data_IF_500528642972
#
_entry.id   IF_500528642972
#
_cell.length_a   1.000
_cell.length_b   1.000
_cell.length_c   1.000
_cell.angle_alpha   90.00
_cell.angle_beta   90.00
_cell.angle_gamma   90.00
#
_symmetry.space_group_name_H-M   'P 1'
#
loop_
_entity.id
_entity.type
_entity.pdbx_description
1 polymer ?
#
# COMPACT_ATOMS: atom_id res chain seq x y z
N UNK A 1 13.17 -10.05 -72.14
CA UNK A 1 12.48 -8.45 -71.36
C UNK A 1 11.91 -8.97 -70.34
N UNK A 2 12.73 -9.37 -68.57
CA UNK A 2 11.93 -9.30 -67.71
C UNK A 2 11.66 -8.37 -66.73
N UNK A 3 9.76 -8.43 -66.71
CA UNK A 3 9.56 -7.00 -65.47
C UNK A 3 9.38 -7.97 -64.19
N UNK A 4 10.12 -7.19 -63.71
CA UNK A 4 9.98 -7.06 -62.35
C UNK A 4 8.86 -6.23 -61.57
N UNK A 5 7.97 -7.65 -60.69
CA UNK A 5 7.10 -6.57 -60.08
C UNK A 5 6.99 -5.76 -58.88
N UNK A 6 7.05 -4.55 -58.25
CA UNK A 6 7.40 -4.11 -57.28
C UNK A 6 6.63 -4.47 -56.27
N UNK A 7 6.72 -5.30 -55.34
CA UNK A 7 5.39 -4.97 -54.10
C UNK A 7 5.52 -4.00 -53.13
N UNK A 8 4.75 -3.34 -53.49
CA UNK A 8 4.45 -2.46 -52.27
C UNK A 8 4.29 -2.84 -50.68
N UNK A 9 5.17 -3.20 -50.17
CA UNK A 9 4.99 -3.32 -48.51
C UNK A 9 4.84 -1.73 -47.80
N UNK A 10 3.17 -1.74 -47.50
CA UNK A 10 2.28 -0.78 -46.45
C UNK A 10 3.10 -1.07 -45.43
N UNK A 11 3.75 -0.22 -44.62
CA UNK A 11 4.06 0.11 -43.18
C UNK A 11 2.83 0.43 -42.83
N UNK A 12 1.87 -0.38 -42.10
CA UNK A 12 0.59 -0.35 -41.40
C UNK A 12 1.51 0.28 -39.99
N UNK A 13 1.45 1.59 -39.54
CA UNK A 13 1.50 2.44 -38.28
C UNK A 13 0.33 2.08 -37.29
N UNK A 14 0.92 1.44 -36.50
CA UNK A 14 0.13 1.23 -35.52
C UNK A 14 0.25 2.30 -34.24
N UNK A 15 -0.90 3.36 -34.39
CA UNK A 15 -1.04 4.28 -33.38
C UNK A 15 -1.06 3.97 -32.45
N UNK A 16 -0.82 3.07 -31.39
CA UNK A 16 -0.96 2.99 -29.99
C UNK A 16 -1.16 4.29 -29.22
N UNK A 17 -2.37 4.80 -29.51
CA UNK A 17 -2.77 6.36 -28.49
C UNK A 17 -3.28 5.91 -27.20
N UNK A 18 -2.55 5.67 -26.26
CA UNK A 18 -2.81 4.72 -25.00
C UNK A 18 -3.28 6.37 -24.22
N UNK A 19 -4.47 6.70 -24.54
CA UNK A 19 -5.19 7.67 -23.24
C UNK A 19 -5.14 6.69 -22.42
N UNK A 20 -4.02 7.82 -21.11
CA UNK A 20 -4.05 7.82 -19.78
C UNK A 20 -6.04 7.31 -19.51
N UNK A 21 -6.30 6.66 -18.93
CA UNK A 21 -7.23 6.47 -17.98
C UNK A 21 -7.46 7.59 -17.23
N UNK A 22 -9.03 8.26 -17.21
CA UNK A 22 -9.19 9.02 -16.52
C UNK A 22 -10.27 8.82 -15.19
N UNK A 23 -9.53 8.77 -14.00
CA UNK A 23 -10.73 8.40 -13.12
C UNK A 23 -11.83 9.05 -12.71
N UNK A 24 -12.76 8.70 -12.58
CA UNK A 24 -13.71 9.25 -12.22
C UNK A 24 -14.68 9.21 -11.27
N UNK A 25 -14.92 10.12 -9.94
CA UNK A 25 -16.50 9.01 -8.99
C UNK A 25 -17.64 9.82 -9.73
N UNK A 26 -17.87 8.83 -9.82
CA UNK A 26 -19.59 8.90 -10.26
C UNK A 26 -20.45 8.87 -9.42
N UNK A 27 -21.44 9.10 -8.87
CA UNK A 27 -22.45 8.61 -8.07
C UNK A 27 -23.40 7.96 -8.64
N UNK A 28 -23.61 6.52 -8.85
CA UNK A 28 -24.49 5.90 -9.34
C UNK A 28 -26.01 6.33 -8.97
N UNK A 29 -26.68 7.09 -10.37
CA UNK A 29 -27.88 7.54 -9.95
C UNK A 29 -28.94 7.54 -9.16
N UNK A 30 -29.10 8.15 -7.58
CA UNK A 30 -30.13 8.01 -6.69
C UNK A 30 -29.91 9.54 -6.32
N UNK A 31 -30.78 10.48 -7.38
CA UNK A 31 -30.80 12.32 -6.55
C UNK A 31 -31.45 11.94 -5.21
N UNK A 32 -30.72 12.02 -3.73
CA UNK A 32 -31.62 12.36 -2.84
C UNK A 32 -30.13 12.57 -1.82
N UNK A 33 -30.59 13.98 -0.88
CA UNK A 33 -28.83 14.10 -0.35
C UNK A 33 -29.35 12.94 1.25
N UNK A 34 -27.94 12.59 1.29
CA UNK A 34 -27.32 11.86 2.20
C UNK A 34 -26.13 11.41 1.95
N UNK A 35 -25.37 11.28 2.78
CA UNK A 35 -23.62 11.25 2.74
C UNK A 35 -23.72 9.63 2.35
N UNK A 36 -23.68 9.67 1.11
CA UNK A 36 -23.91 8.05 -0.11
C UNK A 36 -22.44 8.35 -0.41
N UNK A 37 -21.63 6.57 0.08
CA UNK A 37 -20.51 6.03 -0.80
C UNK A 37 -20.58 6.14 -2.51
N UNK A 38 -19.59 6.82 -2.79
CA UNK A 38 -19.30 6.83 -4.43
C UNK A 38 -18.86 5.87 -4.97
N UNK A 39 -19.47 5.29 -6.26
CA UNK A 39 -18.10 3.92 -7.04
C UNK A 39 -17.00 4.97 -7.59
N UNK A 40 -16.31 5.16 -7.43
CA UNK A 40 -14.87 5.36 -8.40
C UNK A 40 -14.91 4.40 -9.79
N UNK A 41 -14.81 5.01 -10.92
CA UNK A 41 -14.83 4.51 -11.87
C UNK A 41 -13.70 4.94 -12.59
N UNK A 42 -12.60 3.89 -13.23
CA UNK A 42 -12.04 4.26 -14.42
C UNK A 42 -12.48 3.97 -15.98
N UNK A 43 -12.55 4.76 -17.04
CA UNK A 43 -12.95 5.21 -17.76
C UNK A 43 -11.80 4.46 -19.40
N UNK A 44 -11.82 3.25 -19.76
CA UNK A 44 -11.33 2.55 -20.74
C UNK A 44 -11.69 2.62 -22.22
N UNK A 45 -10.89 2.91 -23.32
CA UNK A 45 -10.89 2.81 -24.49
C UNK A 45 -10.13 1.63 -25.01
N UNK A 46 -11.02 0.71 -25.27
CA UNK A 46 -10.49 -0.77 -25.72
C UNK A 46 -10.70 -1.32 -27.12
N UNK A 47 -9.63 -1.59 -27.42
CA UNK A 47 -9.46 -2.49 -28.93
C UNK A 47 -9.84 -3.76 -29.16
N UNK A 48 -11.17 -4.73 -28.97
CA UNK A 48 -11.33 -6.04 -29.07
C UNK A 48 -12.13 -6.09 -27.98
N UNK A 49 -11.91 -7.42 -27.13
CA UNK A 49 -12.09 -7.69 -25.62
C UNK A 49 -11.75 -7.45 -24.40
N UNK A 50 -12.38 -6.83 -23.94
CA UNK A 50 -12.71 -6.27 -22.31
C UNK A 50 -11.37 -6.20 -21.59
N UNK A 51 -11.16 -5.47 -20.62
CA UNK A 51 -10.08 -4.90 -19.43
C UNK A 51 -9.24 -5.63 -19.67
N UNK A 52 -7.47 -5.70 -19.52
CA UNK A 52 -6.81 -6.23 -19.80
C UNK A 52 -6.69 -7.20 -18.32
N UNK A 53 -6.37 -8.53 -18.57
CA UNK A 53 -6.36 -9.48 -17.53
C UNK A 53 -4.96 -9.72 -16.78
N UNK A 54 -4.12 -8.61 -16.92
CA UNK A 54 -2.88 -8.65 -16.63
C UNK A 54 -3.01 -7.10 -15.11
N UNK A 55 -4.08 -6.34 -15.71
CA UNK A 55 -4.52 -4.73 -14.96
C UNK A 55 -5.20 -5.40 -13.70
N UNK A 56 -5.95 -6.33 -14.31
CA UNK A 56 -7.24 -6.51 -13.29
C UNK A 56 -6.06 -7.68 -12.21
N UNK A 57 -5.42 -8.70 -12.58
CA UNK A 57 -4.47 -9.45 -11.63
C UNK A 57 -3.61 -8.77 -11.15
N UNK A 58 -2.59 -7.65 -11.50
CA UNK A 58 -1.97 -6.71 -10.66
C UNK A 58 -2.80 -6.42 -9.58
N UNK A 59 -4.01 -5.34 -10.18
CA UNK A 59 -5.10 -4.95 -8.60
C UNK A 59 -5.27 -6.24 -7.89
N UNK A 60 -5.89 -7.32 -8.25
CA UNK A 60 -6.25 -8.15 -7.15
C UNK A 60 -5.07 -9.09 -6.32
N UNK A 61 -3.78 -8.82 -6.90
CA UNK A 61 -2.75 -9.67 -6.15
C UNK A 61 -2.26 -8.91 -5.28
N UNK A 62 -2.69 -7.65 -5.53
CA UNK A 62 -1.46 -6.37 -4.52
C UNK A 62 -2.48 -6.47 -3.77
N UNK A 63 -4.08 -6.02 -3.37
CA UNK A 63 -4.58 -5.81 -2.76
C UNK A 63 -5.06 -7.19 -1.68
N UNK A 64 -4.73 -8.49 -2.34
CA UNK A 64 -4.66 -9.68 -1.76
C UNK A 64 -3.96 -9.40 -0.45
N UNK A 65 -2.64 -9.63 -1.36
CA UNK A 65 -1.13 -9.26 -0.45
C UNK A 65 -1.17 -8.29 0.41
N UNK A 66 -1.28 -7.44 0.25
CA UNK A 66 -1.50 -6.00 1.25
C UNK A 66 -2.62 -6.03 2.81
N UNK A 67 -3.80 -6.76 2.32
CA UNK A 67 -4.43 -6.89 3.44
C UNK A 67 -4.09 -8.03 4.32
N UNK A 68 -3.22 -9.53 3.86
CA UNK A 68 -2.91 -10.51 5.01
C UNK A 68 -1.77 -9.67 5.16
N UNK A 69 -0.51 -8.80 4.63
CA UNK A 69 0.57 -7.89 5.58
C UNK A 69 0.19 -7.17 6.54
N UNK A 70 -1.29 -6.55 6.18
CA UNK A 70 -1.80 -5.75 7.10
C UNK A 70 -2.34 -6.62 8.39
N UNK A 71 -3.17 -7.63 7.98
CA UNK A 71 -3.36 -8.68 9.47
C UNK A 71 -2.40 -8.68 10.04
N UNK A 72 -1.06 -8.94 9.68
CA UNK A 72 0.03 -9.16 10.50
C UNK A 72 -0.19 -8.43 11.56
N UNK A 73 0.40 -6.95 11.44
CA UNK A 73 0.43 -5.61 11.97
C UNK A 73 -0.57 -5.64 13.13
N UNK A 74 -1.98 -6.11 12.71
CA UNK A 74 -2.68 -6.38 13.71
C UNK A 74 -2.39 -7.51 14.86
N UNK A 75 -1.70 -8.59 14.41
CA UNK A 75 -1.71 -9.24 15.19
C UNK A 75 -0.50 -9.08 16.37
N UNK A 76 0.85 -8.68 15.56
CA UNK A 76 2.43 -8.53 16.24
C UNK A 76 1.68 -6.77 17.28
N UNK A 77 0.56 -5.80 16.93
CA UNK A 77 -0.10 -4.88 18.04
C UNK A 77 -0.98 -5.49 18.92
N UNK A 78 -1.59 -6.29 18.81
CA UNK A 78 -2.14 -7.41 19.97
C UNK A 78 -1.46 -7.88 20.64
N UNK A 79 -0.10 -8.74 20.28
CA UNK A 79 0.93 -9.34 21.12
C UNK A 79 1.26 -8.06 22.08
N UNK A 80 1.95 -7.45 21.72
CA UNK A 80 2.27 -6.16 22.16
C UNK A 80 1.64 -5.14 23.14
N UNK A 81 0.06 -5.24 22.84
CA UNK A 81 -0.73 -4.98 23.84
C UNK A 81 -0.92 -5.73 25.24
N UNK A 82 -1.14 -6.77 24.90
CA UNK A 82 -0.39 -8.38 26.16
C UNK A 82 0.25 -8.50 26.97
N UNK A 83 1.51 -8.05 26.59
CA UNK A 83 3.16 -8.46 26.99
C UNK A 83 3.78 -7.00 27.19
N UNK A 84 3.70 -6.02 26.24
CA UNK A 84 4.58 -4.68 26.52
C UNK A 84 3.90 -3.62 27.53
N UNK A 85 4.95 -3.03 27.86
CA UNK A 85 4.48 -2.15 29.14
C UNK A 85 4.81 -0.94 28.77
N UNK A 86 5.32 -0.51 28.09
CA UNK A 86 5.80 1.06 27.34
C UNK A 86 4.61 2.07 26.72
N UNK A 87 4.31 2.81 27.71
CA UNK A 87 2.69 3.71 27.53
C UNK A 87 3.31 4.48 26.15
N UNK A 88 4.25 5.06 25.42
CA UNK A 88 3.98 5.00 24.04
C UNK A 88 3.53 4.35 23.40
N UNK A 89 4.96 3.11 23.31
CA UNK A 89 4.51 1.93 22.32
C UNK A 89 2.69 1.28 22.31
N UNK A 90 2.72 1.29 23.28
CA UNK A 90 0.76 0.79 23.59
C UNK A 90 0.00 1.76 23.18
N UNK A 91 0.32 2.92 22.94
CA UNK A 91 -0.42 3.80 22.37
C UNK A 91 -0.27 4.00 21.08
N UNK A 92 1.00 3.67 20.23
CA UNK A 92 1.29 3.31 18.74
C UNK A 92 0.57 2.03 18.14
N UNK A 93 0.66 1.02 18.97
CA UNK A 93 -0.06 -0.12 18.66
C UNK A 93 -1.40 -0.19 18.24
N UNK A 94 -2.24 0.65 19.45
CA UNK A 94 -3.67 1.16 19.51
C UNK A 94 -3.41 1.60 18.12
N UNK A 95 -3.13 2.77 17.73
CA UNK A 95 -2.40 3.28 16.62
C UNK A 95 -2.68 2.45 15.39
N UNK A 96 -1.72 1.62 15.04
CA UNK A 96 -1.44 0.83 14.74
C UNK A 96 -2.93 -0.10 14.00
N UNK A 97 -3.40 -0.70 15.19
CA UNK A 97 -4.54 -1.75 15.20
C UNK A 97 -5.93 -0.80 14.56
N UNK A 98 -6.13 0.91 14.48
CA UNK A 98 -7.11 0.98 14.58
C UNK A 98 -7.19 1.74 13.02
N UNK A 99 -5.99 1.95 12.38
CA UNK A 99 -5.63 2.32 10.94
C UNK A 99 -5.33 1.39 10.26
N UNK A 100 -5.11 0.00 10.48
CA UNK A 100 -4.85 -0.60 9.72
C UNK A 100 -5.96 -1.32 9.83
N UNK A 101 -6.97 -1.74 10.45
CA UNK A 101 -8.43 -2.08 10.17
C UNK A 101 -8.97 -1.75 9.78
N UNK A 102 -8.88 -0.03 9.67
CA UNK A 102 -9.56 0.56 8.49
C UNK A 102 -9.07 0.29 6.74
N UNK A 103 -7.82 -0.02 7.01
CA UNK A 103 -7.31 -0.08 5.71
C UNK A 103 -7.53 -1.24 4.92
N UNK A 104 -7.80 -2.47 5.64
CA UNK A 104 -8.02 -3.92 5.70
C UNK A 104 -9.82 -3.32 4.82
N UNK A 105 -10.21 -3.03 5.53
CA UNK A 105 -11.38 -3.00 4.92
C UNK A 105 -12.19 -1.94 4.15
N UNK A 106 -10.39 -0.59 3.33
CA UNK A 106 -10.47 -0.50 2.30
C UNK A 106 -10.33 -1.47 0.77
N UNK A 107 -9.35 -2.19 1.11
CA UNK A 107 -8.75 -2.93 0.82
C UNK A 107 -9.89 -4.20 0.13
N UNK A 108 -10.53 -4.59 1.07
CA UNK A 108 -11.70 -5.91 1.00
C UNK A 108 -13.13 -4.73 0.12
N UNK A 109 -12.95 -3.57 -0.01
CA UNK A 109 -14.21 -3.04 -0.80
C UNK A 109 -13.67 -2.97 -2.17
N UNK A 110 -11.92 -2.12 -2.05
CA UNK A 110 -11.67 -2.42 -3.51
C UNK A 110 -11.32 -4.04 -4.52
N UNK A 111 -11.02 -4.75 -3.71
CA UNK A 111 -11.05 -6.16 -4.14
C UNK A 111 -12.85 -6.25 -4.54
N UNK A 112 -13.87 -6.14 -3.39
CA UNK A 112 -15.26 -6.29 -4.16
C UNK A 112 -15.30 -5.56 -5.81
N UNK A 113 -15.12 -4.45 -5.86
CA UNK A 113 -14.98 -3.57 -7.01
C UNK A 113 -14.72 -3.83 -8.25
N UNK A 114 -13.34 -3.55 -8.03
CA UNK A 114 -12.70 -4.61 -9.11
C UNK A 114 -12.60 -5.97 -9.39
N UNK A 115 -13.45 -6.76 -8.65
CA UNK A 115 -14.18 -8.43 -9.23
C UNK A 115 -15.31 -7.93 -10.03
N UNK A 116 -16.13 -6.95 -9.66
CA UNK A 116 -17.19 -6.10 -10.55
C UNK A 116 -16.93 -6.31 -12.08
N UNK A 117 -17.63 -7.12 -13.36
CA UNK A 117 -17.72 -7.01 -14.36
C UNK A 117 -17.99 -5.38 -15.04
N UNK A 118 -16.77 -5.36 -16.10
CA UNK A 118 -16.51 -4.05 -16.45
C UNK A 118 -18.06 -3.23 -17.10
N UNK A 119 -18.22 -2.76 -17.30
CA UNK A 119 -19.67 -1.70 -18.46
C UNK A 119 -19.22 -1.26 -19.60
N UNK A 120 -19.85 -1.75 -20.32
CA UNK A 120 -19.35 -1.05 -22.06
C UNK A 120 -20.47 -0.10 -22.07
N UNK A 121 -19.88 1.32 -22.37
CA UNK A 121 -21.17 2.57 -22.13
C UNK A 121 -21.25 3.02 -23.86
N UNK A 122 -20.39 2.60 -24.96
CA UNK A 122 -20.00 2.20 -26.22
C UNK A 122 -19.50 1.47 -26.73
N UNK A 123 -20.01 1.20 -27.41
CA UNK A 123 -19.62 0.34 -28.68
C UNK A 123 -19.90 0.62 -30.18
N UNK A 124 -17.89 0.62 -30.56
CA UNK A 124 -17.97 1.37 -32.04
C UNK A 124 -17.28 -0.41 -32.95
N UNK A 125 -17.78 -1.16 -32.28
CA UNK A 125 -17.42 -2.42 -33.29
C UNK A 125 -16.01 -2.91 -32.80
N UNK A 126 -15.09 -2.61 -33.39
CA UNK A 126 -13.70 -3.04 -33.01
C UNK A 126 -12.60 -2.53 -31.75
N UNK A 127 -13.53 -1.18 -31.62
CA UNK A 127 -13.45 -0.40 -30.09
C UNK A 127 -14.22 -0.71 -29.13
N UNK A 128 -14.44 -0.85 -27.84
CA UNK A 128 -15.37 -0.18 -27.31
C UNK A 128 -14.81 1.11 -26.35
N UNK A 129 -15.79 1.53 -25.79
CA UNK A 129 -15.77 2.81 -24.42
C UNK A 129 -16.09 2.42 -23.40
N UNK A 130 -15.33 1.63 -22.03
CA UNK A 130 -16.46 1.13 -21.19
C UNK A 130 -15.66 1.84 -19.79
N UNK A 131 -16.75 1.54 -18.60
CA UNK A 131 -16.12 1.72 -17.27
C UNK A 131 -16.03 0.71 -16.59
N UNK A 132 -15.11 0.82 -15.69
CA UNK A 132 -14.58 -0.15 -14.63
C UNK A 132 -14.95 0.06 -13.28
N UNK A 133 -15.79 -0.46 -11.89
CA UNK A 133 -15.15 0.04 -10.82
C UNK A 133 -14.28 -0.53 -10.38
N UNK A 134 -13.86 1.10 -9.80
CA UNK A 134 -12.08 0.19 -9.24
C UNK A 134 -12.30 0.42 -7.59
N UNK A 135 -12.90 1.22 -7.19
CA UNK A 135 -12.88 1.40 -5.36
C UNK A 135 -14.03 2.01 -5.07
N UNK A 136 -14.21 2.83 -3.92
CA UNK A 136 -15.28 2.82 -3.13
C UNK A 136 -15.06 4.35 -2.68
N UNK A 137 -15.39 5.34 -2.59
CA UNK A 137 -14.84 7.11 -1.67
C UNK A 137 -16.19 7.19 -0.79
N UNK A 138 -15.84 7.23 0.38
CA UNK A 138 -16.87 7.83 1.70
C UNK A 138 -16.72 6.33 2.75
N UNK A 139 -15.66 5.38 2.39
CA UNK A 139 -15.92 4.01 3.42
C UNK A 139 -15.42 5.05 4.94
N UNK A 140 -14.96 5.97 5.15
CA UNK A 140 -14.48 6.61 6.22
C UNK A 140 -16.02 7.22 7.33
N UNK A 141 -16.55 7.81 6.52
CA UNK A 141 -18.24 8.26 6.81
C UNK A 141 -18.55 7.08 7.27
N UNK A 142 -19.37 6.22 6.46
CA UNK A 142 -19.28 4.87 6.30
C UNK A 142 -19.46 4.13 7.62
N UNK A 143 -18.04 3.96 7.86
CA UNK A 143 -17.08 3.12 8.86
C UNK A 143 -17.27 3.58 10.15
N UNK A 144 -17.53 5.13 10.24
CA UNK A 144 -17.18 6.27 11.50
C UNK A 144 -15.59 6.47 11.89
N UNK A 145 -14.88 6.57 10.80
CA UNK A 145 -13.96 6.25 10.72
C UNK A 145 -12.72 7.56 11.24
N UNK A 146 -11.82 7.62 12.18
CA UNK A 146 -11.29 8.40 12.82
C UNK A 146 -9.68 8.22 13.00
N UNK A 147 -9.12 8.70 12.14
CA UNK A 147 -7.88 8.36 11.67
C UNK A 147 -7.08 8.21 13.32
N UNK A 148 -6.36 7.25 13.88
CA UNK A 148 -5.68 7.49 15.13
C UNK A 148 -4.51 7.71 15.29
N UNK A 149 -4.04 9.07 15.69
CA UNK A 149 -2.81 9.47 15.44
C UNK A 149 -1.64 9.00 16.03
N UNK A 150 -0.65 8.29 15.41
CA UNK A 150 0.45 8.00 16.09
C UNK A 150 1.10 8.56 16.82
N UNK A 151 1.49 8.23 18.38
CA UNK A 151 2.42 8.65 18.64
C UNK A 151 3.80 10.20 18.64
N UNK A 152 3.70 11.04 18.99
CA UNK A 152 5.08 11.92 18.34
C UNK A 152 6.16 11.83 19.42
N UNK A 153 7.52 12.38 18.69
CA UNK A 153 8.60 12.65 19.13
C UNK A 153 8.87 12.93 20.98
N UNK A 154 7.60 13.95 20.77
CA UNK A 154 7.31 14.61 21.87
C UNK A 154 6.58 13.73 23.14
N UNK A 155 5.87 12.81 22.72
CA UNK A 155 5.36 11.97 23.29
C UNK A 155 6.30 10.77 24.03
N UNK A 156 7.49 10.62 22.97
CA UNK A 156 8.59 9.93 23.76
C UNK A 156 9.65 10.24 24.47
N UNK A 157 9.60 12.34 24.37
CA UNK A 157 10.67 12.59 24.94
C UNK A 157 10.27 12.74 26.67
N UNK A 158 8.22 12.77 26.73
CA UNK A 158 7.46 13.63 28.00
C UNK A 158 6.88 12.10 28.53
N UNK A 159 6.64 11.15 28.16
CA UNK A 159 6.45 9.88 28.89
C UNK A 159 7.41 9.13 29.73
N UNK A 160 6.72 8.95 30.86
CA UNK A 160 7.64 7.73 31.55
C UNK A 160 7.33 6.55 31.15
N UNK A 161 8.69 6.10 30.91
CA UNK A 161 8.46 4.80 30.39
C UNK A 161 10.10 3.88 30.01
N UNK A 162 10.77 3.42 31.01
CA UNK A 162 11.76 3.01 30.20
C UNK A 162 11.61 1.48 29.20
N UNK A 163 12.45 1.88 28.10
CA UNK A 163 12.22 1.47 26.82
C UNK A 163 13.24 -0.35 27.20
N UNK A 164 12.70 -1.66 27.40
CA UNK A 164 12.93 -2.97 27.80
C UNK A 164 13.52 -3.19 26.24
N UNK A 165 13.79 -5.12 26.52
CA UNK A 165 14.23 -5.53 25.56
C UNK A 165 12.80 -5.85 24.55
N UNK A 166 11.84 -6.14 25.13
CA UNK A 166 10.67 -6.74 24.70
C UNK A 166 10.41 -5.15 23.74
N UNK A 167 10.41 -4.44 24.11
CA UNK A 167 10.02 -3.32 23.21
C UNK A 167 10.84 -2.89 21.58
N UNK A 168 12.30 -3.33 22.46
CA UNK A 168 13.16 -3.22 20.90
C UNK A 168 13.04 -4.40 20.03
N UNK A 169 12.48 -5.56 20.79
CA UNK A 169 12.66 -6.80 19.51
C UNK A 169 10.95 -6.08 18.81
N UNK A 170 9.80 -5.91 19.62
CA UNK A 170 8.75 -5.38 18.58
C UNK A 170 8.78 -4.25 18.13
N UNK A 171 9.96 -3.32 18.13
CA UNK A 171 9.88 -2.32 17.46
C UNK A 171 11.06 -2.43 16.22
N UNK A 172 11.88 -3.54 16.20
CA UNK A 172 12.40 -3.91 15.23
C UNK A 172 11.81 -4.86 14.65
N UNK A 173 11.06 -5.78 14.92
CA UNK A 173 9.88 -6.17 14.39
C UNK A 173 8.84 -5.91 12.97
N UNK A 174 8.57 -4.54 13.97
CA UNK A 174 7.32 -3.53 13.12
C UNK A 174 8.02 -2.95 12.15
N UNK A 175 9.26 -2.13 12.25
CA UNK A 175 10.10 -1.71 11.47
C UNK A 175 10.21 -2.61 9.92
N UNK A 176 10.84 -4.28 10.39
CA UNK A 176 10.88 -4.86 9.24
C UNK A 176 9.34 -4.85 8.43
N UNK A 177 8.00 -5.31 9.26
CA UNK A 177 7.00 -5.33 8.68
C UNK A 177 6.64 -4.05 7.80
N UNK A 178 6.70 -3.16 8.22
CA UNK A 178 6.33 -1.93 7.68
C UNK A 178 7.08 -1.59 6.56
N UNK A 179 8.67 -1.97 6.02
CA UNK A 179 9.63 -1.70 4.80
C UNK A 179 9.04 -2.63 4.08
N UNK A 180 8.56 -3.65 4.35
CA UNK A 180 7.70 -4.64 3.60
C UNK A 180 6.30 -4.30 2.55
N UNK A 181 5.70 -3.19 3.51
CA UNK A 181 4.57 -2.14 2.87
C UNK A 181 4.88 -1.72 2.22
N UNK A 182 6.12 -0.70 2.71
CA UNK A 182 6.25 0.48 2.27
C UNK A 182 6.94 -0.16 0.44
N UNK A 183 8.18 -1.76 0.55
CA UNK A 183 7.99 -2.35 -0.97
C UNK A 183 7.09 -2.77 -1.99
N UNK A 184 6.06 -3.00 -1.13
CA UNK A 184 5.19 -3.74 -2.44
C UNK A 184 4.36 -2.74 -2.79
N UNK A 185 4.04 -1.05 -1.49
CA UNK A 185 3.35 0.13 -2.23
C UNK A 185 3.97 0.71 -3.64
N UNK A 186 5.30 0.19 -3.32
CA UNK A 186 6.05 1.62 -4.67
C UNK A 186 6.43 0.18 -5.52
N UNK A 187 6.58 -0.96 -5.33
CA UNK A 187 6.31 -2.46 -6.42
C UNK A 187 5.35 -2.19 -7.08
N UNK A 188 3.93 -2.09 -6.67
CA UNK A 188 2.86 -2.26 -6.80
C UNK A 188 2.90 -0.94 -8.13
N UNK A 189 3.13 0.81 -7.52
CA UNK A 189 2.97 2.24 -8.63
C UNK A 189 4.06 1.75 -9.37
N UNK A 190 4.90 0.99 -9.77
CA UNK A 190 6.00 0.91 -10.46
C UNK A 190 5.85 -0.12 -11.80
N UNK A 191 4.88 -1.19 -11.40
CA UNK A 191 4.80 -1.92 -12.27
C UNK A 191 3.56 -1.26 -13.67
N UNK A 192 3.81 -1.09 -14.70
CA UNK A 192 2.75 -0.73 -15.52
C UNK A 192 1.49 -1.10 -15.59
N UNK A 193 1.12 -2.56 -15.19
CA UNK A 193 -0.17 -2.99 -14.93
C UNK A 193 -1.16 -2.47 -14.05
N UNK A 194 -0.35 -1.94 -12.92
CA UNK A 194 -0.72 -1.36 -11.44
C UNK A 194 -1.12 -0.03 -11.57
N UNK A 195 -2.59 0.22 -12.29
CA UNK A 195 -2.78 1.40 -12.99
C UNK A 195 -4.02 1.75 -12.09
N UNK A 196 -4.87 1.09 -11.24
CA UNK A 196 -5.39 1.70 -10.61
C UNK A 196 -5.06 2.86 -9.16
N UNK A 197 -5.63 3.85 -9.76
CA UNK A 197 -5.44 5.56 -9.24
C UNK A 197 -6.11 5.36 -7.89
N UNK A 198 -6.82 5.03 -7.53
CA UNK A 198 -7.29 4.78 -5.97
C UNK A 198 -6.01 4.35 -5.01
N UNK A 199 -5.79 2.71 -5.77
CA UNK A 199 -4.80 2.23 -5.25
C UNK A 199 -3.60 3.34 -5.20
N UNK A 200 -2.89 3.95 -5.82
CA UNK A 200 -1.88 4.63 -6.25
C UNK A 200 -2.31 5.79 -5.32
N UNK A 201 -2.97 6.08 -5.24
CA UNK A 201 -3.47 7.69 -4.43
C UNK A 201 -3.09 6.54 -2.49
N UNK A 202 -4.04 5.78 -2.24
CA UNK A 202 -3.86 4.87 -0.76
C UNK A 202 -2.22 4.61 -0.65
N UNK A 203 -1.79 4.37 -2.18
CA UNK A 203 -0.34 4.29 -1.69
C UNK A 203 0.84 4.93 -0.99
N UNK A 204 0.56 6.34 -1.58
CA UNK A 204 1.03 7.92 -0.63
C UNK A 204 0.72 7.79 0.63
N UNK A 205 -0.25 7.71 0.91
CA UNK A 205 -0.53 7.93 2.44
C UNK A 205 0.01 6.49 3.13
N UNK A 206 0.23 5.34 2.48
CA UNK A 206 1.13 4.14 3.51
C UNK A 206 2.31 4.39 3.37
N UNK A 207 2.80 4.61 2.35
CA UNK A 207 4.34 5.70 2.67
C UNK A 207 4.42 6.56 3.77
N UNK A 208 3.92 7.32 3.45
CA UNK A 208 3.76 8.29 4.41
C UNK A 208 3.52 8.16 5.68
N UNK A 209 2.89 7.27 6.15
CA UNK A 209 2.32 7.41 7.89
C UNK A 209 3.49 6.13 8.37
N UNK A 210 3.82 4.91 7.30
CA UNK A 210 4.42 3.97 7.82
C UNK A 210 6.29 4.58 7.67
N UNK A 211 6.45 5.53 6.78
CA UNK A 211 7.79 6.04 6.96
C UNK A 211 7.59 6.65 8.84
N UNK A 212 6.99 7.82 8.85
CA UNK A 212 7.12 7.97 10.25
C UNK A 212 6.63 7.27 11.34
N UNK A 213 6.09 6.39 11.30
CA UNK A 213 6.16 5.40 12.43
C UNK A 213 7.44 4.41 12.36
N UNK A 214 8.10 4.04 11.22
CA UNK A 214 9.52 3.65 11.18
C UNK A 214 10.43 4.98 11.37
N UNK A 215 10.31 5.90 11.86
CA UNK A 215 11.02 6.69 12.27
C UNK A 215 11.01 6.60 13.98
N UNK A 216 9.85 6.47 14.39
CA UNK A 216 9.41 7.13 15.45
C UNK A 216 9.96 5.90 16.30
N UNK A 217 9.76 4.48 15.71
CA UNK A 217 10.30 3.57 16.47
C UNK A 217 12.06 3.06 16.36
N UNK A 218 12.57 3.80 15.36
CA UNK A 218 14.03 3.90 15.49
C UNK A 218 14.22 4.55 16.51
N UNK A 219 13.42 5.85 17.04
CA UNK A 219 13.75 6.88 18.34
C UNK A 219 14.02 6.17 19.16
N UNK A 220 12.74 4.75 19.61
CA UNK A 220 12.27 4.07 20.39
C UNK A 220 13.83 3.32 21.02
N UNK A 221 14.24 2.71 19.61
CA UNK A 221 15.34 1.48 19.90
C UNK A 221 16.64 2.52 20.68
N UNK A 222 16.59 4.40 20.16
CA UNK A 222 17.99 5.01 20.55
C UNK A 222 17.69 4.95 22.31
N UNK A 223 16.51 4.71 22.28
CA UNK A 223 16.32 5.22 23.92
C UNK A 223 16.76 4.06 24.81
N UNK A 224 16.77 2.89 24.08
CA UNK A 224 17.21 1.60 24.84
C UNK A 224 18.30 1.74 25.92
N UNK A 225 18.45 1.06 27.02
CA UNK A 225 19.74 1.76 28.00
C UNK A 225 20.68 0.68 27.51
N UNK A 226 20.42 0.02 26.99
CA UNK A 226 21.76 -1.31 26.52
C UNK A 226 21.90 -1.28 25.30
N UNK A 227 22.52 -2.07 24.98
CA UNK A 227 23.00 -2.41 23.20
C UNK A 227 21.85 -3.21 22.53
N UNK A 228 21.48 -2.28 21.98
CA UNK A 228 20.06 -2.86 20.75
C UNK A 228 20.50 -3.71 20.10
N UNK A 229 22.16 -3.27 19.48
CA UNK A 229 22.55 -4.72 18.59
C UNK A 229 22.61 -5.64 18.95
N UNK A 230 22.80 -5.68 19.80
CA UNK A 230 22.81 -7.17 20.67
C UNK A 230 21.56 -8.07 20.76
N UNK A 231 20.32 -7.55 20.75
CA UNK A 231 18.89 -7.68 20.54
C UNK A 231 19.17 -8.17 19.36
N UNK A 232 18.84 -9.62 18.94
CA UNK A 232 18.41 -9.94 18.08
C UNK A 232 16.97 -10.12 17.79
N UNK A 233 16.57 -9.79 16.66
CA UNK A 233 14.82 -9.88 15.71
C UNK A 233 14.65 -11.68 16.02
N UNK A 234 13.70 -11.67 17.08
CA UNK A 234 12.94 -13.39 16.77
C UNK A 234 12.12 -13.35 15.90
N UNK A 235 12.38 -13.91 14.43
CA UNK A 235 11.53 -14.17 13.23
C UNK A 235 9.88 -14.34 13.80
N UNK A 236 9.61 -15.42 15.08
CA UNK A 236 8.44 -15.66 15.43
C UNK A 236 7.37 -14.20 16.03
N UNK A 237 7.87 -13.12 15.65
CA UNK A 237 7.03 -11.77 16.07
C UNK A 237 6.83 -10.80 14.98
N UNK A 238 7.43 -11.60 14.02
CA UNK A 238 6.96 -10.80 12.28
C UNK A 238 6.00 -12.15 11.64
N UNK A 239 4.96 -11.53 11.91
CA UNK A 239 3.31 -11.88 10.93
C UNK A 239 3.68 -11.36 9.57
N UNK A 240 2.20 -12.20 8.73
CA UNK A 240 1.75 -11.63 7.31
C UNK A 240 3.31 -10.83 6.26
N UNK A 241 3.85 -11.75 6.44
CA UNK A 241 5.26 -11.32 5.45
C UNK A 241 5.29 -12.50 4.44
N UNK A 242 4.19 -13.42 4.12
CA UNK A 242 3.96 -14.60 3.42
C UNK A 242 4.21 -13.95 1.97
N UNK A 243 3.80 -13.27 1.28
CA UNK A 243 3.20 -13.26 0.48
C UNK A 243 4.24 -11.51 -0.59
N UNK A 244 5.40 -11.66 -0.42
CA UNK A 244 6.14 -11.63 -1.33
C UNK A 244 6.42 -12.15 -2.65
N UNK A 245 5.34 -12.68 -3.09
CA UNK A 245 4.81 -13.28 -4.49
C UNK A 245 5.10 -12.76 -5.32
N UNK A 246 6.41 -12.45 -5.95
CA UNK A 246 6.62 -12.62 -7.63
C UNK A 246 6.42 -11.31 -8.31
N UNK A 247 7.67 -10.70 -8.10
CA UNK A 247 8.73 -10.06 -9.18
C UNK A 247 10.13 -9.80 -8.55
N UNK A 248 11.37 -10.63 -8.62
CA UNK A 248 12.19 -9.99 -8.68
C UNK A 248 12.97 -10.93 -7.44
N UNK A 249 13.96 -11.15 -7.04
CA UNK A 249 14.84 -11.47 -6.09
C UNK A 249 15.18 -10.18 -5.49
N UNK A 250 14.23 -10.51 -3.92
CA UNK A 250 15.28 -9.70 -3.10
C UNK A 250 16.42 -10.60 -2.54
N UNK A 251 17.49 -10.12 -2.68
CA UNK A 251 18.37 -10.62 -2.01
C UNK A 251 18.30 -10.26 -0.33
N UNK A 252 18.53 -10.82 0.47
CA UNK A 252 18.28 -10.64 1.78
C UNK A 252 19.66 -9.43 2.01
N UNK A 253 19.89 -8.51 0.99
CA UNK A 253 21.38 -7.56 1.47
C UNK A 253 21.14 -6.79 3.07
N UNK A 254 22.58 -7.46 3.72
CA UNK A 254 22.73 -7.28 4.78
C UNK A 254 22.12 -5.15 5.09
N UNK A 255 21.45 -5.02 6.40
CA UNK A 255 21.08 -3.82 6.86
C UNK A 255 22.26 -3.28 6.76
N UNK A 256 23.31 -2.44 6.07
CA UNK A 256 23.99 -1.22 6.32
C UNK A 256 23.49 -0.03 7.48
N UNK A 257 24.10 -0.58 8.73
CA UNK A 257 23.71 0.69 9.68
C UNK A 257 24.71 1.78 9.16
N UNK A 258 24.82 2.42 8.39
CA UNK A 258 25.19 3.89 7.91
C UNK A 258 25.55 4.58 9.08
N UNK A 259 26.57 4.42 9.72
CA UNK A 259 26.91 5.01 10.99
C UNK A 259 26.86 6.70 10.44
N UNK A 260 26.26 7.28 11.01
CA UNK A 260 25.71 9.12 11.08
C UNK A 260 27.56 9.58 11.82
N UNK A 261 28.44 9.90 11.00
CA UNK A 261 29.63 10.27 11.45
C UNK A 261 29.27 11.81 12.16
N UNK A 262 28.75 12.02 13.11
CA UNK A 262 28.68 13.14 13.80
C UNK A 262 30.04 13.92 14.06
N UNK A 263 30.52 14.73 13.02
CA UNK A 263 31.29 15.77 13.07
C UNK A 263 31.18 16.51 14.14
N UNK A 264 31.30 16.56 15.21
CA UNK A 264 31.74 17.88 16.02
C UNK A 264 32.28 18.94 15.42
N UNK A 265 31.54 20.12 14.89
CA UNK A 265 31.66 21.84 15.30
C UNK A 265 31.95 22.02 16.25
N UNK A 266 33.60 22.30 16.43
CA UNK A 266 34.27 23.01 17.75
C UNK A 266 34.60 24.02 17.06
N UNK A 267 34.10 25.60 17.44
CA UNK A 267 34.73 27.19 17.50
C UNK A 267 34.79 27.69 16.11
#
# INVERSE_FOLDING_TARGET
MSTKKNALLGSALILAMTLSAASVAMADGGGGGDWHNTVVYELDLVSGSVVDPAVLKADLDYVTGLREHHAGALTMSEEYLAKGRNPVLRRMAGAIIANQEYEIAVLDEVKRQVEQPPQVLVDFGATKFMRRPVATEGLEHQLAYVKAPPPTALDLWTASGEVDEYDVRWAKAMIAHHQGALDMARDYNADPNGENSFLRTMNYDIVQDQEYEIGLLESVIDRYPGDANAIQLDPSMVHGMSMHGGHGKVDHGTMDHGVMDHKAMEH
#
